data_IF_052696829491
#
_entry.id   IF_052696829491
#
_cell.length_a   1.000
_cell.length_b   1.000
_cell.length_c   1.000
_cell.angle_alpha   90.00
_cell.angle_beta   90.00
_cell.angle_gamma   90.00
#
_symmetry.space_group_name_H-M   'P 1'
#
loop_
_entity.id
_entity.type
_entity.pdbx_description
1 polymer ?
#
# COMPACT_ATOMS: atom_id res chain seq x y z
N UNK A 1 -15.84 7.94 10.62
CA UNK A 1 -15.68 9.36 12.56
C UNK A 1 -14.04 9.48 11.46
N UNK A 2 -13.51 10.80 11.47
CA UNK A 2 -11.89 10.66 11.12
C UNK A 2 -11.27 10.84 12.58
N UNK A 3 -12.22 11.03 13.81
CA UNK A 3 -11.23 11.09 15.24
C UNK A 3 -10.80 9.85 15.02
N UNK A 4 -10.99 8.39 15.01
CA UNK A 4 -10.25 7.37 15.00
C UNK A 4 -8.66 7.51 14.63
N UNK A 5 -8.48 8.51 13.96
CA UNK A 5 -6.65 8.74 12.84
C UNK A 5 -6.44 10.05 13.51
N UNK A 6 -6.95 10.94 14.59
CA UNK A 6 -6.37 11.92 15.28
C UNK A 6 -5.25 11.58 15.86
N UNK A 7 -4.06 12.07 15.54
CA UNK A 7 -2.85 12.29 15.69
C UNK A 7 -2.34 13.33 16.85
N UNK A 8 -3.08 14.55 16.83
CA UNK A 8 -2.37 15.38 17.91
C UNK A 8 -2.65 16.96 17.10
N UNK A 9 -2.23 17.99 17.85
CA UNK A 9 -2.78 19.12 17.10
C UNK A 9 -1.05 19.76 17.24
N UNK A 10 -0.57 20.05 15.90
CA UNK A 10 0.80 20.97 16.02
C UNK A 10 1.04 22.27 16.43
N UNK A 11 0.36 22.87 17.22
CA UNK A 11 0.38 23.74 18.06
C UNK A 11 0.39 23.55 19.66
N UNK A 12 0.47 22.59 20.36
CA UNK A 12 0.58 22.38 21.62
C UNK A 12 1.60 20.83 21.76
N UNK A 13 1.67 20.06 20.70
CA UNK A 13 1.70 18.39 20.63
C UNK A 13 3.32 18.57 19.63
N UNK A 14 4.81 18.50 20.23
CA UNK A 14 5.65 18.00 19.58
C UNK A 14 5.90 17.19 18.45
N UNK A 15 6.39 17.04 17.48
CA UNK A 15 6.95 15.59 16.64
C UNK A 15 7.30 13.98 17.19
N UNK A 16 8.06 14.33 18.59
CA UNK A 16 7.92 13.17 19.09
C UNK A 16 6.46 12.56 19.94
N UNK A 17 5.80 13.46 20.18
CA UNK A 17 4.77 12.98 20.79
C UNK A 17 3.79 12.36 19.52
N UNK A 18 3.43 13.40 18.45
CA UNK A 18 2.74 13.26 17.18
C UNK A 18 3.39 11.26 16.44
N UNK A 19 4.21 11.13 16.74
CA UNK A 19 5.35 9.82 16.64
C UNK A 19 4.75 9.17 17.32
N UNK A 20 4.72 9.02 18.66
CA UNK A 20 4.23 8.39 19.71
C UNK A 20 2.96 7.68 19.29
N UNK A 21 2.19 8.90 19.13
CA UNK A 21 0.67 8.40 18.68
C UNK A 21 0.17 8.21 17.50
N UNK A 22 0.96 8.29 16.40
CA UNK A 22 1.17 7.70 15.13
C UNK A 22 1.46 6.16 15.35
N UNK A 23 2.18 5.79 15.94
CA UNK A 23 2.52 4.32 16.19
C UNK A 23 1.14 3.62 17.57
N UNK A 24 0.93 4.12 18.66
CA UNK A 24 -0.05 4.03 19.26
C UNK A 24 -1.68 3.58 18.34
N UNK A 25 -1.74 4.45 17.05
CA UNK A 25 -2.94 4.05 16.51
C UNK A 25 -2.81 3.14 15.73
N UNK A 26 -2.00 2.50 15.22
CA UNK A 26 -1.34 1.46 14.41
C UNK A 26 -1.22 1.42 12.64
N UNK A 27 -1.96 2.68 12.23
CA UNK A 27 -2.36 2.79 11.24
C UNK A 27 -1.15 2.46 10.01
N UNK A 28 0.02 2.65 10.17
CA UNK A 28 1.28 2.02 9.29
C UNK A 28 1.12 0.63 9.32
N UNK A 29 1.10 0.28 10.44
CA UNK A 29 1.55 -1.33 10.98
C UNK A 29 0.51 -2.12 10.07
N UNK A 30 -1.22 -1.69 10.77
CA UNK A 30 -2.04 -2.22 9.72
C UNK A 30 -1.58 -2.51 8.18
N UNK A 31 -1.24 -1.82 7.62
CA UNK A 31 -0.79 -0.86 6.19
C UNK A 31 0.53 -2.59 5.70
N UNK A 32 1.08 -2.97 6.79
CA UNK A 32 2.34 -3.37 6.46
C UNK A 32 1.72 -5.01 6.25
N UNK A 33 0.46 -5.44 6.80
CA UNK A 33 0.17 -6.75 6.25
C UNK A 33 -0.05 -7.34 5.16
N UNK A 34 0.79 -8.55 4.71
CA UNK A 34 1.08 -8.33 3.21
C UNK A 34 -0.37 -9.79 2.81
N UNK A 35 -1.37 -9.69 2.48
CA UNK A 35 -1.83 -10.64 1.95
C UNK A 35 -0.97 -12.19 1.45
N UNK A 36 -1.41 -13.20 1.77
CA UNK A 36 -1.02 -14.61 1.23
C UNK A 36 -0.82 -14.64 -0.70
N UNK A 37 -2.07 -14.43 -1.08
CA UNK A 37 -2.39 -14.31 -2.41
C UNK A 37 -1.34 -13.37 -3.25
N UNK A 38 -0.95 -11.96 -2.60
CA UNK A 38 0.10 -11.09 -2.70
C UNK A 38 1.71 -11.83 -2.49
N UNK A 39 1.80 -12.13 -2.07
CA UNK A 39 3.14 -13.30 -1.57
C UNK A 39 3.61 -14.26 -2.89
N UNK A 40 2.32 -14.78 -3.28
CA UNK A 40 2.64 -15.93 -4.25
C UNK A 40 2.15 -15.17 -5.82
N UNK A 41 2.06 -13.94 -6.26
CA UNK A 41 1.61 -13.47 -7.08
C UNK A 41 2.82 -12.67 -7.92
N UNK A 42 2.93 -13.18 -8.81
CA UNK A 42 4.03 -12.71 -9.93
C UNK A 42 4.35 -11.01 -9.96
N UNK A 43 3.42 -10.37 -9.76
CA UNK A 43 3.16 -8.79 -9.93
C UNK A 43 3.80 -8.31 -8.91
N UNK A 44 3.89 -8.60 -7.23
CA UNK A 44 3.88 -8.21 -6.20
C UNK A 44 5.19 -7.27 -5.90
N UNK A 45 6.25 -7.51 -6.71
CA UNK A 45 7.10 -6.36 -6.54
C UNK A 45 6.74 -5.10 -7.33
N UNK A 46 5.94 -5.25 -8.31
CA UNK A 46 5.79 -3.62 -8.94
C UNK A 46 4.52 -3.28 -8.47
N UNK A 47 3.32 -4.20 -7.92
CA UNK A 47 2.43 -3.89 -7.31
C UNK A 47 2.17 -3.44 -5.98
N UNK A 48 3.09 -4.28 -5.03
CA UNK A 48 3.64 -4.39 -3.51
C UNK A 48 1.94 -4.28 -2.87
N UNK A 49 0.95 -5.14 -3.30
CA UNK A 49 -0.53 -5.06 -2.87
C UNK A 49 -1.25 -3.74 -2.88
N UNK A 50 -1.22 -2.87 -3.61
CA UNK A 50 -1.68 -1.44 -4.13
C UNK A 50 -1.96 -0.77 -2.56
N UNK A 51 -2.66 0.04 -2.97
CA UNK A 51 -2.87 1.14 -1.69
C UNK A 51 -4.10 0.94 -0.37
N UNK A 52 -2.96 0.91 0.50
CA UNK A 52 -4.12 0.49 1.73
C UNK A 52 -5.61 0.95 1.78
N UNK A 53 -6.23 1.90 1.19
CA UNK A 53 -7.23 2.60 1.10
C UNK A 53 -8.16 2.01 0.29
N UNK A 54 -7.89 1.36 -0.82
CA UNK A 54 -8.59 0.19 -1.49
C UNK A 54 -8.15 -1.18 -1.28
N UNK A 55 -7.98 -1.92 -0.02
CA UNK A 55 -7.87 -3.08 0.33
C UNK A 55 -9.44 -3.19 1.31
N UNK A 56 -9.67 -4.34 0.89
CA UNK A 56 -10.93 -4.79 1.62
C UNK A 56 -10.38 -5.14 2.72
N UNK A 57 -11.70 -4.61 3.81
CA UNK A 57 -11.57 -4.61 5.51
C UNK A 57 -12.19 -6.21 5.37
N UNK A 58 -11.19 -7.19 6.00
CA UNK A 58 -11.86 -8.91 6.47
C UNK A 58 -12.19 -8.67 7.53
N UNK A 59 -12.60 -9.88 8.09
CA UNK A 59 -13.52 -9.86 9.15
C UNK A 59 -12.81 -9.94 10.14
N UNK A 60 -11.57 -10.45 10.61
CA UNK A 60 -10.62 -10.13 11.36
C UNK A 60 -10.02 -8.48 11.96
N UNK A 61 -10.43 -7.73 11.09
CA UNK A 61 -9.99 -6.74 10.88
C UNK A 61 -8.47 -5.84 10.01
N UNK A 62 -8.22 -7.26 10.06
CA UNK A 62 -6.95 -6.95 8.76
C UNK A 62 -7.26 -6.64 7.36
N UNK A 63 -6.19 -6.38 6.45
CA UNK A 63 -6.33 -5.75 5.62
C UNK A 63 -6.43 -7.19 4.50
N UNK A 64 -7.29 -7.33 3.67
CA UNK A 64 -6.91 -8.54 2.51
C UNK A 64 -6.66 -7.77 1.32
N UNK A 65 -7.21 -8.37 0.01
CA UNK A 65 -6.13 -7.90 -1.66
C UNK A 65 -6.75 -6.82 -1.92
N UNK A 66 -6.29 -6.03 -2.70
CA UNK A 66 -6.67 -4.66 -3.19
C UNK A 66 -8.19 -4.68 -4.05
N UNK A 67 -9.17 -4.10 -4.19
CA UNK A 67 -10.49 -4.02 -4.88
C UNK A 67 -10.29 -4.41 -6.70
N UNK A 68 -9.27 -3.33 -6.90
CA UNK A 68 -8.45 -3.55 -8.42
C UNK A 68 -7.25 -4.36 -8.22
N UNK A 69 -7.32 -5.37 -7.22
CA UNK A 69 -6.27 -6.40 -8.05
C UNK A 69 -6.69 -7.15 -9.18
N UNK A 70 -7.42 -7.26 -9.64
CA UNK A 70 -8.02 -7.99 -11.56
C UNK A 70 -7.26 -7.05 -12.21
N UNK A 71 -8.06 -5.82 -11.81
CA UNK A 71 -7.34 -4.88 -13.03
C UNK A 71 -5.67 -4.37 -13.11
N UNK A 72 -5.47 -4.49 -11.66
CA UNK A 72 -3.88 -4.53 -11.95
C UNK A 72 -3.19 -5.75 -12.84
N UNK A 73 -3.51 -7.08 -11.98
CA UNK A 73 -2.87 -8.26 -13.18
C UNK A 73 -3.44 -7.96 -14.78
N UNK A 74 -4.24 -7.44 -15.17
CA UNK A 74 -4.94 -7.44 -16.64
C UNK A 74 -3.67 -6.67 -17.01
N UNK A 75 -3.82 -5.20 -16.34
CA UNK A 75 -2.74 -3.84 -17.10
C UNK A 75 -1.58 -4.25 -16.98
N UNK A 76 -0.61 -5.15 -16.17
CA UNK A 76 0.57 -5.88 -16.23
C UNK A 76 1.01 -6.75 -17.17
N UNK A 77 -0.19 -7.37 -17.35
CA UNK A 77 -0.02 -8.38 -18.27
C UNK A 77 0.54 -7.69 -20.01
N UNK A 78 -0.07 -7.19 -20.49
CA UNK A 78 -0.38 -5.80 -21.67
C UNK A 78 0.67 -4.98 -21.38
N UNK A 79 0.74 -4.35 -20.33
CA UNK A 79 1.87 -3.53 -20.32
C UNK A 79 3.32 -3.41 -19.48
N UNK A 80 3.67 -4.26 -18.98
CA UNK A 80 4.63 -4.47 -18.64
C UNK A 80 6.00 -4.52 -19.66
N UNK A 81 5.68 -5.62 -20.74
CA UNK A 81 6.37 -6.06 -21.89
C UNK A 81 7.03 -4.76 -22.58
N UNK A 82 6.40 -3.63 -22.52
CA UNK A 82 6.27 -2.50 -23.33
C UNK A 82 6.95 -1.33 -22.51
N UNK A 83 7.02 -1.44 -20.97
CA UNK A 83 7.47 -0.60 -19.92
C UNK A 83 9.01 -0.76 -20.07
N UNK A 84 8.87 -2.51 -19.87
CA UNK A 84 10.62 -2.92 -20.00
C UNK A 84 10.86 -2.46 -21.55
N UNK A 85 10.50 -2.58 -22.51
CA UNK A 85 11.61 -1.88 -23.49
C UNK A 85 11.48 -0.25 -23.83
N UNK A 86 11.10 0.76 -22.99
CA UNK A 86 11.23 1.88 -22.65
C UNK A 86 12.34 1.74 -21.46
N UNK A 87 12.57 1.31 -20.86
CA UNK A 87 13.68 1.25 -19.31
C UNK A 87 14.91 0.71 -20.89
N UNK A 88 14.70 -0.18 -21.53
CA UNK A 88 15.99 -1.05 -21.96
C UNK A 88 16.52 0.28 -23.17
N UNK A 89 15.48 1.50 -23.67
CA UNK A 89 15.96 2.37 -24.31
C UNK A 89 16.70 3.49 -23.34
N UNK A 90 16.31 3.78 -22.41
CA UNK A 90 16.75 4.69 -21.35
C UNK A 90 17.72 4.14 -20.53
N UNK A 91 17.80 3.66 -19.98
CA UNK A 91 18.97 2.55 -19.15
C UNK A 91 20.38 2.52 -19.76
N UNK A 92 20.48 2.76 -21.04
CA UNK A 92 21.54 2.72 -22.03
C UNK A 92 22.39 4.19 -22.42
N UNK A 93 21.56 5.24 -21.87
CA UNK A 93 21.79 6.82 -21.53
C UNK A 93 22.87 6.81 -20.38
#
# INVERSE_FOLDING_TARGET
MLDDWRLGNLTTDSFPELERMRQALGFIEASRIYPPQCRSCKWAPLCRGGGRRDRLAMPAGSLGVNRYCGAFRSFFEYAVPKLMELVRQYSRQ
#
